data_IF_403731386760
#
_entry.id   IF_403731386760
#
_cell.length_a   1.000
_cell.length_b   1.000
_cell.length_c   1.000
_cell.angle_alpha   90.00
_cell.angle_beta   90.00
_cell.angle_gamma   90.00
#
_symmetry.space_group_name_H-M   'P 1'
#
loop_
_entity.id
_entity.type
_entity.pdbx_description
1 polymer ?
#
# COMPACT_ATOMS: atom_id res chain seq x y z
N UNK A 1 44.76 6.15 11.23
CA UNK A 1 43.90 4.99 10.98
C UNK A 1 42.78 5.53 9.38
N UNK A 2 42.90 4.90 8.62
CA UNK A 2 42.19 5.45 7.69
C UNK A 2 40.41 4.89 8.14
N UNK A 3 39.59 5.61 8.49
CA UNK A 3 38.24 5.42 8.94
C UNK A 3 37.86 4.50 8.09
N UNK A 4 37.17 3.54 9.08
CA UNK A 4 36.46 2.19 7.94
C UNK A 4 35.26 3.14 7.16
N UNK A 5 35.55 2.82 6.06
CA UNK A 5 34.64 2.64 4.94
C UNK A 5 33.19 1.96 5.50
N UNK A 6 32.45 2.99 5.93
CA UNK A 6 31.04 2.41 5.86
C UNK A 6 30.49 2.83 4.79
N UNK A 7 29.49 1.34 4.04
CA UNK A 7 28.74 1.53 2.96
C UNK A 7 27.47 3.06 3.46
N UNK A 8 27.20 3.57 2.15
CA UNK A 8 26.10 4.23 2.10
C UNK A 8 24.76 3.87 3.24
N UNK A 9 24.81 2.23 2.77
CA UNK A 9 23.05 1.43 2.81
C UNK A 9 23.33 1.20 4.44
N UNK A 10 24.67 1.28 5.21
CA UNK A 10 24.35 0.80 6.12
C UNK A 10 24.22 2.07 7.29
N UNK A 11 24.83 2.91 6.67
CA UNK A 11 24.92 4.36 7.36
C UNK A 11 23.14 5.14 7.28
N UNK A 12 22.22 4.62 6.22
CA UNK A 12 21.00 5.03 5.75
C UNK A 12 20.06 4.50 6.51
N UNK A 13 20.30 2.89 6.95
CA UNK A 13 19.64 2.05 7.67
C UNK A 13 19.86 2.36 9.36
N UNK A 14 21.21 2.69 9.99
CA UNK A 14 21.44 3.26 10.94
C UNK A 14 20.99 4.18 11.34
N UNK A 15 20.27 5.60 10.54
CA UNK A 15 19.75 6.48 10.89
C UNK A 15 18.90 6.80 10.73
N UNK A 16 17.58 5.26 10.10
CA UNK A 16 16.33 5.25 10.47
C UNK A 16 15.56 5.17 11.73
N UNK A 17 14.52 5.88 11.88
CA UNK A 17 13.90 6.00 13.02
C UNK A 17 13.44 4.54 13.31
N UNK A 18 13.26 3.58 14.28
CA UNK A 18 12.79 2.21 14.92
C UNK A 18 11.04 2.51 13.92
N UNK A 19 10.24 1.84 13.20
CA UNK A 19 8.90 1.53 13.10
C UNK A 19 8.10 2.07 14.42
N UNK A 20 6.98 3.15 14.32
CA UNK A 20 6.43 2.82 15.50
C UNK A 20 5.69 1.53 15.37
N UNK A 21 5.32 0.91 16.95
CA UNK A 21 4.28 0.61 17.76
C UNK A 21 2.96 0.84 17.26
N UNK A 22 2.28 -0.24 16.56
CA UNK A 22 0.97 0.00 16.57
C UNK A 22 0.05 -1.12 16.09
N UNK A 23 -0.96 -1.65 16.53
CA UNK A 23 -1.92 -2.70 16.32
C UNK A 23 -2.32 -2.91 15.03
N UNK A 24 -1.63 -4.33 14.07
CA UNK A 24 -1.65 -5.05 13.22
C UNK A 24 -2.98 -5.08 12.67
N UNK A 25 -3.89 -4.70 13.32
CA UNK A 25 -5.49 -5.02 12.58
C UNK A 25 -6.04 -3.09 12.35
N UNK A 26 -5.14 -2.31 12.33
CA UNK A 26 -5.50 -0.65 12.31
C UNK A 26 -4.89 -0.39 11.02
N UNK A 27 -5.36 -0.26 10.39
CA UNK A 27 -5.05 0.90 9.11
C UNK A 27 -4.13 1.93 9.17
N UNK A 28 -3.10 2.53 8.43
CA UNK A 28 -2.39 3.81 8.71
C UNK A 28 -2.93 4.87 8.78
N UNK A 29 -4.00 4.91 7.61
CA UNK A 29 -5.02 6.31 7.44
C UNK A 29 -6.30 6.23 6.56
N UNK A 30 -7.29 6.99 6.56
CA UNK A 30 -8.37 6.49 5.34
C UNK A 30 -9.12 8.08 5.58
N UNK A 31 -9.35 8.54 4.66
CA UNK A 31 -9.99 9.95 3.97
C UNK A 31 -10.85 9.77 2.94
N UNK A 32 -11.52 11.05 2.80
CA UNK A 32 -12.20 11.54 1.65
C UNK A 32 -11.59 12.43 0.90
N UNK A 33 -11.06 12.54 -0.22
CA UNK A 33 -10.65 13.88 -0.45
C UNK A 33 -10.74 14.19 -2.40
N UNK A 34 -11.18 15.06 -3.36
CA UNK A 34 -11.54 15.43 -4.05
C UNK A 34 -10.99 15.30 -5.46
N UNK A 35 -11.05 14.50 -6.29
CA UNK A 35 -9.94 14.00 -7.65
C UNK A 35 -10.86 14.45 -9.28
N UNK A 36 -10.51 14.36 -10.19
CA UNK A 36 -11.07 14.75 -11.24
C UNK A 36 -10.61 13.06 -11.92
N UNK A 37 -11.80 12.89 -12.48
CA UNK A 37 -12.50 11.83 -12.91
C UNK A 37 -13.47 12.00 -13.97
N UNK A 38 -12.37 11.47 -15.78
CA UNK A 38 -12.99 12.07 -17.03
C UNK A 38 -13.39 13.11 -16.79
N UNK A 39 -12.73 14.60 -16.20
CA UNK A 39 -13.20 15.72 -16.98
C UNK A 39 -14.07 16.10 -15.43
N UNK A 40 -14.61 15.72 -14.57
CA UNK A 40 -15.51 15.93 -13.33
C UNK A 40 -14.66 15.50 -12.28
N UNK A 41 -15.05 16.94 -11.11
CA UNK A 41 -15.10 16.41 -9.55
C UNK A 41 -15.36 15.58 -9.48
N UNK A 42 -14.81 14.49 -8.75
CA UNK A 42 -15.66 13.59 -7.71
C UNK A 42 -15.01 13.14 -6.26
N UNK A 43 -15.90 12.89 -5.54
CA UNK A 43 -14.98 12.44 -4.29
C UNK A 43 -14.29 10.68 -4.60
N UNK A 44 -12.99 10.96 -3.92
CA UNK A 44 -12.33 9.53 -4.05
C UNK A 44 -12.04 9.20 -2.53
N UNK A 45 -12.13 7.69 -2.26
CA UNK A 45 -12.15 7.59 -1.04
C UNK A 45 -10.75 6.80 -0.88
N UNK A 46 -9.38 7.44 -0.04
CA UNK A 46 -8.29 7.13 0.52
C UNK A 46 -8.21 6.03 1.35
N UNK A 47 -7.17 5.26 0.96
CA UNK A 47 -7.03 4.10 2.21
C UNK A 47 -5.55 4.01 2.16
N UNK A 48 -5.25 3.70 3.65
CA UNK A 48 -3.43 3.44 3.88
C UNK A 48 -3.43 1.87 4.54
N UNK A 49 -3.60 0.56 4.06
CA UNK A 49 -2.75 -0.05 4.79
C UNK A 49 -1.51 -0.15 5.28
N UNK A 50 -1.87 -0.40 6.36
CA UNK A 50 -0.52 -1.17 7.49
C UNK A 50 0.28 -2.32 6.89
N UNK A 51 1.36 -2.66 6.31
CA UNK A 51 1.78 -3.70 5.46
C UNK A 51 3.53 -3.93 6.54
N UNK A 52 4.01 -4.91 5.77
CA UNK A 52 5.56 -5.67 5.51
C UNK A 52 6.46 -4.19 5.40
N UNK A 53 5.96 -3.23 4.59
CA UNK A 53 6.65 -2.27 3.87
C UNK A 53 7.24 -2.61 2.52
N UNK A 54 8.01 -2.34 1.70
CA UNK A 54 8.67 -2.15 0.30
C UNK A 54 10.09 -2.45 0.86
N UNK A 55 10.86 -3.60 0.52
CA UNK A 55 11.69 -4.20 0.45
C UNK A 55 13.06 -3.55 -0.04
N UNK A 56 12.99 -2.84 -1.14
CA UNK A 56 13.87 -1.94 -1.01
C UNK A 56 14.41 -1.16 0.22
N UNK A 57 13.38 -0.85 0.74
CA UNK A 57 13.83 0.43 2.02
C UNK A 57 13.96 -0.55 2.83
N UNK A 58 13.93 -1.79 2.87
CA UNK A 58 14.26 -2.66 4.41
C UNK A 58 15.53 -2.92 3.53
N UNK A 59 16.20 -3.04 2.55
CA UNK A 59 17.45 -4.21 2.13
C UNK A 59 18.34 -2.90 1.56
N UNK A 60 17.89 -1.76 1.18
CA UNK A 60 18.89 -1.06 -0.04
C UNK A 60 19.19 0.19 0.95
N UNK A 61 18.54 0.54 2.28
CA UNK A 61 18.55 1.63 2.74
C UNK A 61 17.68 2.84 2.11
N UNK A 62 16.57 3.14 1.53
CA UNK A 62 15.89 3.72 1.01
C UNK A 62 15.62 5.52 1.81
N UNK A 63 16.28 6.40 1.74
CA UNK A 63 16.30 7.16 2.97
C UNK A 63 14.95 8.05 2.77
N UNK A 64 14.22 8.27 1.19
CA UNK A 64 12.92 9.16 0.77
C UNK A 64 11.75 8.72 1.06
N UNK A 65 11.39 7.84 1.84
CA UNK A 65 10.26 7.07 2.10
C UNK A 65 9.62 7.58 3.93
N UNK A 66 8.95 8.53 4.40
CA UNK A 66 8.34 8.56 5.06
C UNK A 66 7.88 7.18 5.87
N UNK A 67 7.02 6.62 4.87
CA UNK A 67 5.83 5.07 4.93
C UNK A 67 6.83 4.36 5.77
N UNK A 68 8.41 4.42 5.62
CA UNK A 68 9.04 3.04 6.75
C UNK A 68 8.56 3.39 8.17
N UNK A 69 8.10 4.56 8.57
CA UNK A 69 7.67 4.56 10.31
C UNK A 69 6.73 3.69 10.41
N UNK A 70 5.81 3.41 9.37
CA UNK A 70 4.23 2.62 9.59
C UNK A 70 4.24 1.30 9.27
N UNK A 71 5.27 0.99 8.65
CA UNK A 71 6.05 -0.38 8.18
C UNK A 71 6.25 -1.30 9.44
N UNK A 72 5.42 -2.65 9.01
CA UNK A 72 5.89 -3.97 10.31
C UNK A 72 6.94 -5.15 9.52
N UNK A 73 8.13 -4.68 9.71
CA UNK A 73 9.12 -5.34 9.10
C UNK A 73 8.83 -7.04 8.77
N UNK A 74 8.34 -7.61 10.32
CA UNK A 74 8.20 -8.89 10.22
C UNK A 74 6.62 -9.73 9.38
N UNK A 75 6.10 -8.69 9.01
CA UNK A 75 5.29 -8.82 8.42
C UNK A 75 3.65 -8.77 8.70
N UNK A 76 2.48 -8.39 8.46
CA UNK A 76 0.94 -8.31 9.15
C UNK A 76 0.45 -9.94 8.44
N UNK A 77 -0.08 -10.59 9.10
CA UNK A 77 -0.99 -11.83 8.70
C UNK A 77 -2.07 -11.40 8.06
N UNK A 78 -2.72 -12.75 7.25
CA UNK A 78 -3.74 -12.05 6.54
C UNK A 78 -4.55 -11.72 7.02
N UNK A 79 -5.41 -12.41 8.21
CA UNK A 79 -6.53 -11.87 8.89
C UNK A 79 -5.82 -10.88 9.40
N UNK A 80 -5.35 -10.34 9.39
CA UNK A 80 -4.94 -8.84 10.43
C UNK A 80 -5.12 -7.62 9.02
N UNK A 81 -4.57 -8.17 8.12
CA UNK A 81 -4.65 -7.37 6.87
C UNK A 81 -6.56 -7.11 6.18
N UNK A 82 -7.23 -8.27 6.08
CA UNK A 82 -8.73 -8.28 6.55
C UNK A 82 -9.75 -7.43 7.46
N UNK A 83 -8.96 -7.92 8.66
CA UNK A 83 -9.44 -6.86 9.70
C UNK A 83 -9.00 -5.45 9.48
N UNK A 84 -7.62 -4.88 8.71
CA UNK A 84 -7.70 -3.48 8.04
C UNK A 84 -8.65 -3.26 7.17
N UNK A 85 -8.92 -4.11 6.46
CA UNK A 85 -9.95 -3.86 5.28
C UNK A 85 -11.24 -3.56 5.63
N UNK A 86 -11.80 -4.63 6.49
CA UNK A 86 -13.00 -4.40 7.04
C UNK A 86 -13.44 -3.03 7.75
N UNK A 87 -12.38 -2.20 8.33
CA UNK A 87 -12.15 -0.93 9.03
C UNK A 87 -11.65 0.43 7.99
N UNK A 88 -11.47 -0.15 6.82
CA UNK A 88 -11.22 1.25 5.90
C UNK A 88 -12.67 0.88 4.41
N UNK A 89 -12.60 -0.17 4.11
CA UNK A 89 -14.13 -0.66 3.46
C UNK A 89 -15.39 0.57 3.31
N UNK A 90 -15.66 0.85 4.05
CA UNK A 90 -17.00 2.02 4.36
C UNK A 90 -16.63 3.21 3.82
N UNK A 91 -14.91 3.91 4.18
CA UNK A 91 -14.44 4.74 3.54
C UNK A 91 -15.30 4.61 1.78
N UNK A 92 -14.89 4.00 1.04
CA UNK A 92 -15.07 3.80 -0.11
C UNK A 92 -16.14 3.75 -0.70
N UNK A 93 -17.06 3.10 0.23
CA UNK A 93 -18.60 2.97 -0.20
C UNK A 93 -19.25 4.59 -1.00
N UNK A 94 -19.83 4.36 -2.46
CA UNK A 94 -20.39 5.79 -2.76
C UNK A 94 -19.41 6.52 -3.61
N UNK A 95 -18.52 6.15 -3.41
CA UNK A 95 -17.31 7.06 -4.34
C UNK A 95 -17.28 5.89 -5.40
N UNK A 96 -16.61 6.56 -6.59
CA UNK A 96 -16.50 6.15 -8.82
C UNK A 96 -14.95 6.02 -8.55
N UNK A 97 -14.21 6.31 -7.47
CA UNK A 97 -12.45 6.36 -7.22
C UNK A 97 -12.01 6.22 -6.14
N UNK A 98 -11.34 5.28 -5.77
CA UNK A 98 -10.61 4.45 -4.77
C UNK A 98 -8.74 4.72 -4.89
N UNK A 99 -8.20 5.03 -4.24
CA UNK A 99 -6.93 5.47 -3.96
C UNK A 99 -6.43 4.08 -2.28
N UNK A 100 -5.39 3.25 -3.06
CA UNK A 100 -5.33 2.28 -2.01
C UNK A 100 -3.71 2.38 -2.30
N UNK A 101 -2.96 2.45 -0.79
CA UNK A 101 -1.87 3.11 -0.75
C UNK A 101 -1.62 1.51 0.44
N UNK A 102 0.02 1.32 0.44
CA UNK A 102 0.84 0.48 1.19
C UNK A 102 2.01 0.93 1.48
N UNK A 103 2.27 0.20 2.53
CA UNK A 103 3.53 0.80 2.82
C UNK A 103 4.81 0.71 2.24
N UNK A 104 4.47 -0.08 0.90
CA UNK A 104 5.56 -0.06 -0.44
C UNK A 104 4.65 -0.42 -1.59
N UNK A 105 4.29 -2.01 -1.93
CA UNK A 105 4.25 -2.02 -2.99
C UNK A 105 2.75 -2.86 -2.97
N UNK A 106 1.58 -2.27 -3.68
CA UNK A 106 0.19 -3.22 -3.34
C UNK A 106 0.15 -4.50 -3.93
N UNK A 107 0.81 -4.34 -5.05
CA UNK A 107 1.12 -5.80 -5.95
C UNK A 107 2.68 -6.83 -5.69
N UNK A 108 3.10 -6.53 -4.72
CA UNK A 108 4.12 -7.00 -4.33
C UNK A 108 3.14 -8.70 -3.36
N UNK A 109 3.47 -9.89 -3.97
CA UNK A 109 2.80 -10.51 -3.13
C UNK A 109 2.95 -10.99 -1.49
N UNK A 110 4.65 -10.54 -1.36
CA UNK A 110 5.26 -10.20 -0.06
C UNK A 110 4.92 -9.81 0.58
N UNK A 111 4.07 -8.44 0.45
CA UNK A 111 3.62 -7.52 1.19
C UNK A 111 1.86 -7.41 1.19
N UNK A 112 1.18 -7.88 0.23
CA UNK A 112 -0.04 -8.07 -0.15
C UNK A 112 -0.31 -9.21 -0.83
N UNK A 113 -1.09 -9.98 0.32
CA UNK A 113 -1.29 -11.72 -0.62
C UNK A 113 -1.75 -11.82 -1.79
N UNK A 114 -1.96 -11.98 -2.88
CA UNK A 114 -2.28 -12.26 -4.16
C UNK A 114 -4.00 -12.58 -4.05
N UNK A 115 -4.64 -13.17 -3.16
CA UNK A 115 -5.83 -13.77 -3.18
C UNK A 115 -6.40 -12.60 -2.53
N UNK A 116 -5.46 -11.95 -1.22
CA UNK A 116 -6.13 -10.89 -0.87
C UNK A 116 -6.37 -9.36 -1.49
N UNK A 117 -4.82 -9.35 -2.04
CA UNK A 117 -5.91 -8.19 -3.57
C UNK A 117 -6.54 -8.46 -4.49
N UNK A 118 -6.93 -10.23 -4.72
CA UNK A 118 -8.35 -10.64 -5.51
C UNK A 118 -9.37 -9.84 -4.90
N UNK A 119 -9.86 -10.17 -3.89
CA UNK A 119 -10.48 -9.90 -2.47
C UNK A 119 -10.89 -8.29 -2.47
N UNK A 120 -10.01 -7.50 -2.49
CA UNK A 120 -10.18 -5.80 -2.42
C UNK A 120 -10.67 -5.52 -4.06
N UNK A 121 -10.03 -6.19 -5.15
CA UNK A 121 -10.61 -5.50 -6.33
C UNK A 121 -11.47 -6.24 -6.21
N UNK A 122 -12.34 -7.35 -5.96
CA UNK A 122 -13.99 -7.85 -6.41
C UNK A 122 -15.08 -6.95 -5.55
N UNK A 123 -14.24 -6.29 -4.09
CA UNK A 123 -15.12 -5.86 -3.15
C UNK A 123 -15.33 -4.63 -3.95
N UNK A 124 -13.88 -3.76 -4.75
CA UNK A 124 -14.49 -2.21 -5.16
C UNK A 124 -14.81 -2.32 -6.08
N UNK A 125 -15.06 -3.19 -7.04
CA UNK A 125 -16.11 -3.53 -7.97
C UNK A 125 -17.57 -3.80 -8.06
N UNK A 126 -17.68 -4.70 -6.84
CA UNK A 126 -18.57 -4.50 -6.26
C UNK A 126 -19.93 -3.59 -5.81
N UNK A 127 -18.60 -2.50 -5.51
CA UNK A 127 -19.04 -1.16 -4.95
C UNK A 127 -19.23 -0.28 -6.17
N UNK A 128 -18.80 -0.43 -7.61
CA UNK A 128 -19.35 -0.11 -8.27
C UNK A 128 -18.32 1.31 -8.68
N UNK A 129 -16.73 1.31 -7.94
CA UNK A 129 -15.58 2.00 -8.01
C UNK A 129 -15.32 2.05 -9.77
N UNK A 130 -15.46 2.87 -10.29
CA UNK A 130 -15.03 3.12 -11.78
C UNK A 130 -13.42 3.26 -11.84
N UNK A 131 -12.81 3.61 -10.77
CA UNK A 131 -10.73 3.65 -11.10
C UNK A 131 -10.32 3.67 -9.63
N UNK A 132 -9.14 2.82 -9.86
CA UNK A 132 -8.19 2.44 -8.64
C UNK A 132 -6.92 2.69 -8.86
N UNK A 133 -6.42 3.47 -7.98
CA UNK A 133 -5.04 3.85 -7.85
C UNK A 133 -4.38 3.27 -6.67
N UNK A 134 -3.30 2.44 -7.39
CA UNK A 134 -2.73 1.65 -6.33
C UNK A 134 -0.97 2.42 -6.94
N UNK A 135 0.02 1.60 -5.68
CA UNK A 135 1.52 2.23 -6.03
C UNK A 135 2.21 1.09 -6.33
N UNK A 136 2.97 1.00 -7.02
CA UNK A 136 3.88 -0.35 -6.78
C UNK A 136 5.47 0.11 -7.45
N UNK A 137 6.16 -0.79 -6.82
CA UNK A 137 7.39 -0.93 -7.61
C UNK A 137 7.56 -1.76 -9.28
N UNK A 138 8.25 -1.30 -10.13
CA UNK A 138 8.19 -1.59 -11.39
C UNK A 138 8.45 -2.93 -11.63
N UNK A 139 8.89 -3.82 -11.00
CA UNK A 139 9.38 -5.14 -11.16
C UNK A 139 8.27 -6.14 -10.37
N UNK A 140 7.15 -5.62 -9.52
CA UNK A 140 5.93 -6.18 -9.67
C UNK A 140 4.76 -6.20 -10.68
N UNK A 141 5.19 -5.29 -11.64
CA UNK A 141 4.34 -4.76 -12.70
C UNK A 141 3.82 -5.99 -13.97
N UNK A 142 3.07 -7.00 -13.92
CA UNK A 142 3.31 -7.79 -14.48
C UNK A 142 1.63 -8.18 -15.54
N UNK A 143 1.66 -8.93 -16.40
CA UNK A 143 0.81 -9.23 -17.13
C UNK A 143 -0.63 -10.05 -16.15
N UNK A 144 -0.65 -10.38 -15.35
CA UNK A 144 -1.31 -11.29 -13.89
C UNK A 144 -2.23 -9.75 -13.32
N UNK A 145 -1.46 -9.01 -13.29
CA UNK A 145 -2.47 -7.40 -12.60
C UNK A 145 -3.09 -6.74 -13.58
N UNK A 146 -2.46 -6.90 -15.31
CA UNK A 146 -3.44 -5.98 -16.05
C UNK A 146 -4.65 -7.13 -15.89
N UNK A 147 -5.01 -7.86 -15.82
CA UNK A 147 -6.16 -8.36 -15.72
C UNK A 147 -7.55 -7.82 -14.87
N UNK A 148 -7.01 -7.13 -13.72
CA UNK A 148 -7.84 -6.12 -13.06
C UNK A 148 -8.49 -4.74 -13.66
N UNK A 149 -7.61 -4.30 -15.06
CA UNK A 149 -8.23 -3.05 -15.79
C UNK A 149 -9.06 -3.41 -16.71
N UNK A 150 -8.96 -5.16 -17.25
CA UNK A 150 -10.04 -5.29 -18.17
C UNK A 150 -11.43 -6.13 -17.40
N UNK A 151 -11.77 -6.01 -16.36
CA UNK A 151 -12.81 -6.54 -15.40
C UNK A 151 -14.07 -5.69 -16.44
N UNK A 152 -14.87 -6.50 -17.24
CA UNK A 152 -16.19 -6.06 -17.79
C UNK A 152 -16.95 -5.07 -17.31
N UNK A 153 -16.87 -3.86 -17.89
CA UNK A 153 -17.60 -2.95 -16.86
C UNK A 153 -19.46 -3.77 -16.72
#
# INVERSE_FOLDING_TARGET
MPEAFVPLTDFVNESKSTPRDHPLDKPVAKWVEEEVLDGEIVEAGVVILRTRGCYWSIKEGCSMCGYFNDTVPGGVSDDMLREQWKKVRPTLRGKKYAKIYTSGSFIDPTEVPFEFADEIMSDMSDMGIEKVLIESLPEFVNSKHFAYTNAPK
#
